data_IF_632901617700
#
_entry.id   IF_632901617700
#
_cell.length_a   1.000
_cell.length_b   1.000
_cell.length_c   1.000
_cell.angle_alpha   90.00
_cell.angle_beta   90.00
_cell.angle_gamma   90.00
#
_symmetry.space_group_name_H-M   'P 1'
#
loop_
_entity.id
_entity.type
_entity.pdbx_description
1 polymer ?
#
# COMPACT_ATOMS: atom_id res chain seq x y z
N UNK A 1 14.03 3.10 29.05
CA UNK A 1 14.31 4.03 27.90
C UNK A 1 15.91 3.77 27.77
N UNK A 2 16.25 2.61 26.62
CA UNK A 2 17.31 2.98 26.29
C UNK A 2 17.71 3.76 24.93
N UNK A 3 18.17 4.98 24.96
CA UNK A 3 18.55 5.21 23.28
C UNK A 3 19.59 4.47 22.37
N UNK A 4 18.85 4.73 21.19
CA UNK A 4 19.51 4.07 20.23
C UNK A 4 20.36 4.47 19.88
N UNK A 5 21.86 3.85 19.79
CA UNK A 5 23.15 3.83 19.59
C UNK A 5 22.82 2.70 18.12
N UNK A 6 22.73 3.08 16.86
CA UNK A 6 22.65 2.90 15.36
C UNK A 6 23.38 4.40 14.56
N UNK A 7 24.44 3.59 13.92
CA UNK A 7 25.30 4.55 13.14
C UNK A 7 24.12 5.69 12.26
N UNK A 8 24.56 7.16 12.39
CA UNK A 8 23.47 8.40 11.70
C UNK A 8 23.21 7.64 10.33
N UNK A 9 22.32 7.08 9.84
CA UNK A 9 21.90 7.53 8.69
C UNK A 9 20.85 8.61 8.46
N UNK A 10 21.06 9.71 7.39
CA UNK A 10 20.87 10.54 7.01
C UNK A 10 19.25 10.83 7.31
N UNK A 11 18.46 11.71 7.93
CA UNK A 11 16.60 12.18 8.24
C UNK A 11 16.59 12.16 6.83
N UNK A 12 15.59 11.97 5.97
CA UNK A 12 14.55 12.83 4.98
C UNK A 12 14.49 13.72 5.05
N UNK A 13 14.73 14.71 4.41
CA UNK A 13 14.72 16.88 4.77
C UNK A 13 13.24 16.82 4.37
N UNK A 14 12.55 15.31 4.36
CA UNK A 14 10.43 15.56 4.13
C UNK A 14 10.14 16.21 5.61
N UNK A 15 10.91 16.02 6.37
CA UNK A 15 11.14 16.21 8.13
C UNK A 15 9.44 15.43 8.51
N UNK A 16 9.29 14.21 8.16
CA UNK A 16 8.69 13.56 8.61
C UNK A 16 9.28 12.39 9.47
N UNK A 17 8.65 12.36 10.93
CA UNK A 17 9.08 11.74 11.96
C UNK A 17 8.54 10.09 12.10
N UNK A 18 9.62 9.02 12.80
CA UNK A 18 9.24 8.06 12.85
C UNK A 18 8.40 7.55 12.89
N UNK A 19 7.54 8.41 14.08
CA UNK A 19 6.28 8.04 15.02
C UNK A 19 5.01 8.48 13.70
N UNK A 20 5.35 9.02 12.54
CA UNK A 20 4.56 9.69 11.68
C UNK A 20 4.43 8.88 10.46
N UNK A 21 5.78 8.10 10.24
CA UNK A 21 6.03 7.13 9.17
C UNK A 21 5.21 5.42 9.13
N UNK A 22 4.07 5.71 8.07
CA UNK A 22 3.69 4.15 8.39
C UNK A 22 4.10 3.06 7.59
N UNK A 23 5.52 3.35 7.19
CA UNK A 23 5.97 2.52 6.14
C UNK A 23 5.66 1.61 5.05
N UNK A 24 5.16 2.17 4.17
CA UNK A 24 4.27 2.04 2.81
C UNK A 24 5.04 1.73 1.72
N UNK A 25 6.90 1.82 1.82
CA UNK A 25 7.82 2.14 0.92
C UNK A 25 7.07 2.67 -0.45
N UNK A 26 6.16 3.40 -0.11
CA UNK A 26 6.15 4.46 -1.61
C UNK A 26 6.83 5.53 -1.92
N UNK A 27 7.81 5.82 -0.33
CA UNK A 27 8.67 7.13 -1.20
C UNK A 27 10.26 5.81 -1.33
N UNK A 28 10.28 4.79 -1.35
CA UNK A 28 11.52 4.09 -1.75
C UNK A 28 11.28 3.56 -3.37
N UNK A 29 10.01 3.39 -4.08
CA UNK A 29 9.58 3.09 -5.02
C UNK A 29 9.24 4.28 -6.06
N UNK A 30 9.01 5.41 -5.67
CA UNK A 30 8.88 6.66 -6.30
C UNK A 30 10.84 7.16 -7.09
N UNK A 31 11.83 6.37 -5.99
CA UNK A 31 13.12 7.25 -6.34
C UNK A 31 13.66 6.55 -7.44
N UNK A 32 13.34 8.20 -8.39
CA UNK A 32 14.52 7.32 -9.70
C UNK A 32 16.21 7.12 -9.53
N UNK A 33 16.72 7.41 -8.12
CA UNK A 33 17.93 7.05 -8.26
C UNK A 33 18.14 5.88 -6.96
N UNK A 34 16.50 5.29 -6.41
CA UNK A 34 16.95 4.09 -5.80
C UNK A 34 17.61 4.50 -4.43
N UNK A 35 18.10 5.49 -3.97
CA UNK A 35 18.44 5.69 -2.93
C UNK A 35 17.88 6.17 -1.60
N UNK A 36 16.52 5.27 -1.58
CA UNK A 36 15.91 4.83 -0.22
C UNK A 36 15.47 3.28 -0.53
N UNK A 37 15.68 2.49 0.79
CA UNK A 37 15.73 1.15 0.84
C UNK A 37 14.68 0.94 1.90
N UNK A 38 13.57 -0.16 1.78
CA UNK A 38 13.08 -0.41 3.44
C UNK A 38 13.88 -1.22 4.16
N UNK A 39 14.40 -0.85 5.29
CA UNK A 39 14.81 -1.51 6.01
C UNK A 39 13.99 -2.09 7.40
N UNK A 40 13.74 -3.32 8.21
CA UNK A 40 13.32 -3.44 9.67
C UNK A 40 13.90 -2.94 10.73
N UNK A 41 13.53 -2.27 11.70
CA UNK A 41 14.14 -1.54 12.87
C UNK A 41 13.89 -3.08 13.44
N UNK A 42 14.19 -2.78 15.26
CA UNK A 42 14.80 -3.47 16.13
C UNK A 42 13.10 -4.72 16.40
N UNK A 43 11.91 -4.25 16.34
CA UNK A 43 10.49 -4.22 16.42
C UNK A 43 10.49 -5.02 14.73
N UNK A 44 10.85 -5.10 13.87
CA UNK A 44 10.66 -5.88 12.75
C UNK A 44 9.92 -5.23 11.79
N UNK A 45 9.91 -3.63 12.48
CA UNK A 45 8.76 -2.54 11.15
C UNK A 45 9.70 -1.90 10.49
N UNK A 46 9.40 -2.16 9.04
CA UNK A 46 10.07 -1.48 8.00
C UNK A 46 10.01 -0.10 7.60
N UNK A 47 11.23 1.03 7.48
CA UNK A 47 11.29 2.36 7.64
C UNK A 47 12.13 2.93 6.19
N UNK A 48 11.79 3.53 5.31
CA UNK A 48 13.13 3.97 4.67
C UNK A 48 14.06 4.70 4.96
N UNK A 49 15.45 3.78 4.59
CA UNK A 49 16.83 4.43 4.55
C UNK A 49 17.52 4.97 3.63
N UNK A 50 17.93 6.24 3.84
CA UNK A 50 18.62 7.40 2.89
C UNK A 50 20.00 6.91 2.28
N UNK A 51 20.06 6.88 1.74
CA UNK A 51 22.08 6.75 0.70
C UNK A 51 21.98 7.98 0.52
N UNK A 52 22.46 9.27 1.30
CA UNK A 52 22.93 10.62 1.06
C UNK A 52 23.46 10.88 -0.09
N UNK A 53 24.47 9.98 -0.91
CA UNK A 53 25.37 9.85 -1.68
C UNK A 53 24.36 9.30 -3.42
N UNK A 54 23.64 8.58 -2.99
CA UNK A 54 22.87 8.63 -4.48
C UNK A 54 21.44 9.36 -4.66
N UNK A 55 21.25 10.20 -3.47
CA UNK A 55 20.19 11.43 -2.94
C UNK A 55 20.82 12.52 -4.10
N UNK A 56 19.76 12.90 -4.89
CA UNK A 56 19.58 14.27 -5.95
C UNK A 56 18.72 14.91 -5.39
N UNK A 57 18.44 15.52 -4.34
CA UNK A 57 16.99 15.85 -3.65
C UNK A 57 15.89 16.20 -4.38
N UNK A 58 15.29 15.43 -5.09
CA UNK A 58 14.56 15.98 -6.38
C UNK A 58 13.06 15.63 -5.62
N UNK A 59 12.70 15.52 -4.32
CA UNK A 59 11.36 15.96 -3.69
C UNK A 59 10.51 14.90 -4.19
N UNK A 60 10.38 14.20 -4.74
CA UNK A 60 9.42 12.61 -5.22
C UNK A 60 9.29 12.21 -3.65
N UNK A 61 9.86 11.28 -2.97
CA UNK A 61 9.70 10.66 -1.94
C UNK A 61 8.57 11.97 -1.22
N UNK A 62 8.94 12.81 -1.23
CA UNK A 62 7.68 13.51 0.10
C UNK A 62 6.26 13.75 -0.72
N UNK A 63 6.41 13.94 -2.03
CA UNK A 63 5.40 13.90 -2.99
C UNK A 63 4.42 12.98 -3.30
N UNK A 64 4.57 11.63 -2.49
CA UNK A 64 3.94 10.47 -2.51
C UNK A 64 3.93 9.83 -1.05
N UNK A 65 4.22 10.86 -0.17
CA UNK A 65 4.24 10.56 1.26
C UNK A 65 2.77 10.97 1.64
N UNK A 66 1.96 10.08 2.03
CA UNK A 66 0.53 10.31 2.44
C UNK A 66 0.36 11.14 3.74
N UNK A 67 1.49 11.40 4.40
CA UNK A 67 1.87 12.27 5.91
C UNK A 67 2.58 13.48 5.47
N UNK A 68 3.18 13.58 4.32
CA UNK A 68 3.83 14.70 4.01
C UNK A 68 3.18 15.68 3.87
N UNK A 69 3.23 17.15 4.67
CA UNK A 69 2.87 18.18 4.21
C UNK A 69 1.42 18.65 4.10
N UNK A 70 1.24 19.15 2.79
CA UNK A 70 -0.70 19.23 2.89
C UNK A 70 -1.34 17.77 2.32
N UNK A 71 -0.11 16.37 1.85
CA UNK A 71 -1.07 15.58 1.10
C UNK A 71 -2.00 14.59 2.74
N UNK A 72 -1.62 14.82 3.90
CA UNK A 72 -2.67 14.99 4.65
C UNK A 72 -3.80 15.44 4.93
N UNK A 73 -4.20 16.36 3.81
CA UNK A 73 -5.63 16.92 3.60
C UNK A 73 -6.12 16.92 2.79
N UNK A 74 -6.88 15.85 2.32
CA UNK A 74 -7.78 16.02 1.15
C UNK A 74 -8.15 14.61 0.46
N UNK A 75 -8.32 13.69 0.69
CA UNK A 75 -8.57 12.34 0.87
C UNK A 75 -10.20 12.24 0.68
N UNK A 76 -10.68 13.26 1.58
CA UNK A 76 -11.96 12.95 1.74
C UNK A 76 -13.22 13.46 0.85
N UNK A 77 -13.85 12.81 -0.20
CA UNK A 77 -14.68 13.52 -1.30
C UNK A 77 -15.95 13.00 0.47
N UNK A 78 -17.18 13.99 0.34
CA UNK A 78 -18.06 13.65 1.06
C UNK A 78 -18.80 12.37 1.46
N UNK A 79 -18.96 11.84 2.63
CA UNK A 79 -19.56 10.65 2.49
C UNK A 79 -21.24 10.68 2.02
N UNK A 80 -21.35 9.96 0.64
CA UNK A 80 -22.63 9.85 0.19
C UNK A 80 -23.79 9.34 1.08
N UNK A 81 -23.59 8.20 1.21
CA UNK A 81 -24.32 7.68 2.32
C UNK A 81 -23.56 6.63 3.31
N UNK A 82 -24.26 5.69 3.85
CA UNK A 82 -23.34 5.00 5.04
C UNK A 82 -24.49 3.34 4.68
N UNK A 83 -24.35 2.31 4.29
CA UNK A 83 -24.62 1.22 4.49
C UNK A 83 -23.73 -0.08 5.57
N UNK A 84 -24.76 -0.70 6.13
CA UNK A 84 -24.36 -1.86 6.81
C UNK A 84 -24.14 -3.10 6.26
N UNK A 85 -23.91 -3.96 5.44
CA UNK A 85 -24.32 -5.40 5.28
C UNK A 85 -23.78 -6.62 5.30
N UNK A 86 -24.00 -7.64 5.07
CA UNK A 86 -23.60 -9.03 4.93
C UNK A 86 -23.39 -9.83 4.03
N UNK A 87 -22.47 -10.96 3.33
CA UNK A 87 -22.13 -11.30 2.52
C UNK A 87 -23.48 -12.45 2.49
N UNK A 88 -24.06 -12.61 1.58
CA UNK A 88 -25.08 -14.02 1.20
C UNK A 88 -24.56 -15.40 1.29
N UNK A 89 -23.49 -15.19 0.83
CA UNK A 89 -22.71 -16.91 0.76
C UNK A 89 -22.28 -16.96 2.62
N UNK A 90 -22.61 -18.47 2.84
CA UNK A 90 -22.21 -18.67 4.21
C UNK A 90 -20.57 -18.26 4.41
N UNK A 91 -20.50 -19.51 3.36
CA UNK A 91 -18.73 -19.78 3.73
C UNK A 91 -17.93 -18.37 3.59
N UNK A 92 -18.34 -17.53 2.46
CA UNK A 92 -18.06 -16.13 2.62
C UNK A 92 -18.00 -15.50 3.49
N UNK A 93 -18.76 -15.09 4.19
CA UNK A 93 -19.32 -14.88 5.92
C UNK A 93 -18.05 -15.41 6.88
N UNK A 94 -18.48 -16.70 6.72
CA UNK A 94 -17.88 -17.58 7.29
C UNK A 94 -16.11 -17.12 7.87
N UNK A 95 -15.60 -17.08 6.70
CA UNK A 95 -14.28 -16.93 6.32
C UNK A 95 -13.94 -15.44 6.15
N UNK A 96 -14.78 -14.49 6.31
CA UNK A 96 -14.10 -13.00 6.85
C UNK A 96 -14.01 -12.23 8.28
N UNK A 97 -13.45 -11.54 8.28
CA UNK A 97 -13.09 -11.05 9.28
C UNK A 97 -14.54 -10.46 10.19
N UNK A 98 -15.89 -9.79 9.35
CA UNK A 98 -16.67 -9.31 9.40
C UNK A 98 -17.89 -9.90 8.48
N UNK A 99 -18.60 -8.78 7.82
CA UNK A 99 -19.62 -8.73 6.82
C UNK A 99 -19.33 -9.49 5.50
N UNK A 100 -17.91 -9.69 4.95
CA UNK A 100 -17.31 -10.25 3.77
C UNK A 100 -17.36 -9.16 2.40
N UNK A 101 -17.26 -8.09 2.93
CA UNK A 101 -17.69 -6.78 1.72
C UNK A 101 -16.36 -6.88 0.64
N UNK A 102 -15.15 -7.09 1.30
CA UNK A 102 -14.16 -6.90 0.13
C UNK A 102 -14.54 -8.18 -1.12
N UNK A 103 -14.77 -9.48 -0.69
CA UNK A 103 -15.19 -10.30 -1.60
C UNK A 103 -16.18 -10.12 -2.36
N UNK A 104 -17.41 -9.44 -2.01
CA UNK A 104 -18.48 -9.10 -2.65
C UNK A 104 -18.42 -8.05 -3.98
N UNK A 105 -17.19 -6.73 -3.31
CA UNK A 105 -16.89 -5.68 -3.77
C UNK A 105 -15.85 -5.63 -5.51
N UNK A 106 -15.04 -7.45 -4.89
CA UNK A 106 -14.30 -7.72 -5.96
C UNK A 106 -15.28 -8.42 -7.17
N UNK A 107 -15.70 -9.39 -7.03
CA UNK A 107 -16.59 -10.13 -7.71
C UNK A 107 -17.87 -8.83 -8.11
N UNK A 108 -18.54 -8.14 -7.60
CA UNK A 108 -19.24 -6.86 -8.45
C UNK A 108 -17.70 -6.57 -9.37
N UNK A 109 -16.61 -5.60 -9.26
CA UNK A 109 -16.16 -4.92 -9.76
C UNK A 109 -15.08 -5.25 -11.20
N UNK A 110 -14.47 -6.11 -10.64
CA UNK A 110 -14.07 -7.45 -11.49
C UNK A 110 -15.01 -8.31 -12.41
N UNK A 111 -15.91 -8.66 -11.93
CA UNK A 111 -16.96 -9.55 -13.35
C UNK A 111 -16.12 -10.50 -13.61
N UNK A 112 -16.92 -12.05 -14.07
CA UNK A 112 -15.92 -12.95 -14.80
C UNK A 112 -14.83 -12.95 -15.73
N UNK A 113 -15.71 -11.92 -16.94
CA UNK A 113 -14.54 -11.75 -18.05
C UNK A 113 -13.86 -10.64 -18.26
N UNK A 114 -13.41 -9.99 -17.17
CA UNK A 114 -12.66 -8.83 -17.62
C UNK A 114 -11.31 -9.09 -17.20
N UNK A 115 -9.97 -8.61 -17.30
CA UNK A 115 -8.54 -8.54 -17.13
C UNK A 115 -8.81 -8.04 -15.89
N UNK A 116 -8.79 -8.06 -14.50
CA UNK A 116 -8.79 -7.59 -13.47
C UNK A 116 -7.52 -8.17 -12.41
N UNK A 117 -6.57 -7.08 -11.81
CA UNK A 117 -5.55 -7.55 -10.97
C UNK A 117 -6.36 -6.75 -9.65
N UNK A 118 -6.85 -7.83 -8.22
CA UNK A 118 -7.15 -7.52 -7.62
C UNK A 118 -5.75 -7.87 -6.09
N UNK A 119 -5.47 -6.61 -5.52
CA UNK A 119 -4.72 -6.19 -4.67
C UNK A 119 -5.24 -6.80 -3.04
N UNK A 120 -4.31 -7.18 -2.68
CA UNK A 120 -4.55 -7.39 -0.68
C UNK A 120 -3.63 -7.92 0.06
N UNK A 121 -3.80 -7.92 1.10
CA UNK A 121 -3.21 -8.96 2.00
C UNK A 121 -3.19 -10.30 2.35
N UNK A 122 -2.07 -11.05 2.15
CA UNK A 122 -1.57 -12.60 2.50
C UNK A 122 -1.15 -12.51 3.56
N UNK A 123 -1.13 -13.94 4.20
CA UNK A 123 -0.46 -14.19 5.52
C UNK A 123 0.81 -14.80 4.84
N UNK A 124 2.20 -14.65 4.65
CA UNK A 124 3.30 -14.84 3.42
C UNK A 124 3.71 -15.98 4.87
N UNK A 125 3.79 -15.73 6.25
CA UNK A 125 4.09 -16.75 6.62
C UNK A 125 4.02 -16.63 8.31
N UNK A 126 4.13 -17.06 9.31
CA UNK A 126 3.35 -16.83 10.45
C UNK A 126 3.54 -15.79 11.27
N UNK A 127 4.61 -14.81 10.90
CA UNK A 127 4.80 -13.72 11.60
C UNK A 127 5.08 -12.64 10.27
N UNK A 128 4.55 -12.67 8.87
CA UNK A 128 4.87 -11.82 7.69
C UNK A 128 3.27 -12.37 7.24
N UNK A 129 3.15 -10.45 6.78
CA UNK A 129 2.25 -10.14 5.99
C UNK A 129 2.79 -9.20 4.55
N UNK A 130 2.12 -9.40 3.98
CA UNK A 130 2.26 -9.19 2.47
C UNK A 130 1.20 -8.71 1.53
N UNK A 131 1.19 -7.39 0.82
CA UNK A 131 0.29 -7.57 -0.14
C UNK A 131 0.90 -7.66 -1.50
N UNK A 132 -0.26 -8.49 -1.96
CA UNK A 132 0.21 -9.84 -3.33
C UNK A 132 -1.12 -8.65 -4.39
N UNK A 133 -0.47 -9.71 -5.54
CA UNK A 133 -1.63 -9.58 -6.90
C UNK A 133 -2.35 -10.69 -7.18
N UNK A 134 -3.60 -11.16 -6.99
CA UNK A 134 -4.14 -12.02 -8.29
C UNK A 134 -4.91 -11.78 -9.03
N UNK A 135 -4.96 -12.39 -9.99
CA UNK A 135 -5.67 -12.47 -11.72
C UNK A 135 -7.19 -13.37 -11.58
N UNK A 136 -7.53 -14.11 -10.23
CA UNK A 136 -8.57 -14.52 -10.57
C UNK A 136 -9.04 -14.65 -9.61
N UNK A 137 -11.03 -14.52 -9.45
CA UNK A 137 -11.47 -14.41 -8.00
C UNK A 137 -11.79 -15.85 -7.31
N UNK A 138 -10.98 -16.75 -8.11
CA UNK A 138 -11.06 -17.90 -7.35
C UNK A 138 -9.49 -17.82 -6.06
N UNK A 139 -9.00 -17.39 -6.21
CA UNK A 139 -7.84 -17.31 -5.54
C UNK A 139 -8.36 -16.26 -4.13
N UNK A 140 -9.46 -15.06 -4.17
CA UNK A 140 -9.76 -14.04 -3.42
C UNK A 140 -9.43 -14.60 -2.25
N UNK A 141 -9.64 -15.50 -1.69
CA UNK A 141 -9.46 -16.23 -0.30
C UNK A 141 -8.57 -16.03 0.54
N UNK A 142 -7.56 -15.75 -0.03
CA UNK A 142 -6.17 -14.64 0.74
C UNK A 142 -6.00 -13.61 1.34
N UNK A 143 -6.76 -13.21 0.71
CA UNK A 143 -6.95 -11.53 1.23
C UNK A 143 -8.30 -11.60 2.30
N UNK A 144 -8.97 -12.62 2.69
CA UNK A 144 -9.69 -13.13 4.11
C UNK A 144 -9.39 -12.83 5.14
N UNK A 145 -10.10 -12.30 5.76
CA UNK A 145 -9.30 -12.42 7.73
C UNK A 145 -8.32 -10.98 7.92
N UNK A 146 -8.17 -10.49 8.61
CA UNK A 146 -7.68 -9.48 9.11
C UNK A 146 -6.14 -9.92 9.51
N UNK A 147 -5.22 -9.48 9.17
CA UNK A 147 -4.04 -9.40 9.67
C UNK A 147 -3.20 -8.31 10.15
N UNK A 148 -3.01 -8.41 11.30
CA UNK A 148 -2.81 -7.35 12.43
C UNK A 148 -1.01 -6.94 12.71
N UNK A 149 -0.70 -7.53 11.27
CA UNK A 149 0.88 -7.51 10.76
C UNK A 149 1.36 -6.21 10.33
N UNK A 150 2.09 -5.31 10.20
CA UNK A 150 2.29 -4.16 8.93
C UNK A 150 2.92 -5.31 7.50
N UNK A 151 2.52 -5.04 6.81
CA UNK A 151 2.31 -5.34 5.46
C UNK A 151 3.24 -4.56 4.34
N UNK A 152 4.13 -5.58 3.97
CA UNK A 152 4.99 -5.61 3.47
C UNK A 152 4.64 -5.08 1.82
N UNK A 153 4.77 -3.98 1.20
CA UNK A 153 3.86 -3.26 0.02
C UNK A 153 5.25 -2.81 -0.64
N UNK A 154 6.39 -3.30 -0.68
CA UNK A 154 7.53 -3.26 -1.31
C UNK A 154 7.28 -3.49 -3.16
N UNK A 155 7.07 -2.92 -3.87
CA UNK A 155 6.70 -3.20 -5.30
C UNK A 155 5.15 -3.11 -5.55
N UNK A 156 4.54 -3.26 -5.22
CA UNK A 156 3.14 -3.50 -4.80
C UNK A 156 2.38 -1.89 -5.77
N UNK A 157 2.65 -1.49 -5.66
CA UNK A 157 2.28 0.36 -6.30
C UNK A 157 2.74 0.78 -7.60
N UNK A 158 4.39 -0.28 -8.19
CA UNK A 158 4.62 -0.18 -9.31
C UNK A 158 3.99 -1.28 -10.31
N UNK A 159 3.64 -2.43 -9.52
CA UNK A 159 2.47 -3.48 -9.97
C UNK A 159 1.24 -3.25 -10.18
N UNK A 160 0.58 -2.39 -9.53
CA UNK A 160 -0.54 -1.84 -9.82
C UNK A 160 -0.57 -1.02 -10.88
N UNK A 161 0.14 0.27 -10.50
CA UNK A 161 0.43 1.04 -12.35
C UNK A 161 1.07 0.31 -13.18
N UNK A 162 1.76 -0.68 -13.19
CA UNK A 162 2.03 -1.79 -14.79
C UNK A 162 0.38 -2.18 -14.94
N UNK A 163 -0.40 -2.63 -14.36
CA UNK A 163 -1.49 -3.15 -14.36
C UNK A 163 -2.38 -2.31 -15.03
N UNK A 164 -2.68 -1.37 -14.33
CA UNK A 164 -3.16 -0.13 -15.10
C UNK A 164 -2.68 0.27 -16.69
N UNK A 165 -1.31 0.38 -16.88
CA UNK A 165 -1.35 0.81 -17.88
C UNK A 165 -1.30 -0.44 -18.81
N UNK A 166 -1.20 -1.67 -18.89
CA UNK A 166 -2.14 -2.90 -19.48
C UNK A 166 -3.08 -3.37 -20.18
N UNK A 167 -4.00 -1.81 -19.42
CA UNK A 167 -5.36 -1.70 -19.41
C UNK A 167 -6.79 -2.94 -18.82
N UNK A 168 -5.84 -3.47 -17.71
CA UNK A 168 -6.32 -4.05 -16.46
C UNK A 168 -6.82 -3.27 -15.63
N UNK A 169 -8.37 -3.24 -15.33
CA UNK A 169 -9.04 -3.17 -14.05
C UNK A 169 -8.12 -3.02 -13.15
N UNK A 170 -8.27 -1.87 -12.11
CA UNK A 170 -7.19 -2.54 -10.89
C UNK A 170 -8.13 -2.47 -9.50
N UNK A 171 -8.30 -3.29 -8.64
CA UNK A 171 -9.13 -3.29 -7.09
C UNK A 171 -7.39 -3.62 -6.50
N UNK A 172 -7.44 -1.86 -5.35
CA UNK A 172 -6.69 -2.42 -4.55
C UNK A 172 -7.24 -2.16 -2.85
N UNK A 173 -6.92 -2.98 -2.03
CA UNK A 173 -7.56 -2.70 -0.82
C UNK A 173 -5.93 -2.81 0.13
N UNK A 174 -6.15 -1.60 1.30
CA UNK A 174 -5.36 -1.35 2.34
C UNK A 174 -5.77 -0.93 3.69
N UNK A 175 -4.81 -0.63 4.42
CA UNK A 175 -5.12 0.45 5.23
C UNK A 175 -4.76 2.22 4.60
N UNK A 176 -5.79 3.22 5.49
CA UNK A 176 -5.83 4.51 4.99
C UNK A 176 -4.78 4.68 4.22
N UNK A 177 -3.45 4.51 4.86
CA UNK A 177 -2.44 5.42 4.61
C UNK A 177 -1.95 4.66 3.48
N UNK A 178 -2.30 3.53 2.93
CA UNK A 178 -1.54 2.65 1.94
C UNK A 178 -2.47 3.43 0.39
N UNK A 179 -3.64 3.47 0.83
CA UNK A 179 -4.73 4.02 0.17
C UNK A 179 -4.16 4.93 -0.20
N UNK A 180 -3.90 5.96 0.45
CA UNK A 180 -2.90 7.15 0.16
C UNK A 180 -2.47 7.07 -1.09
N UNK A 181 -1.04 6.78 -0.13
CA UNK A 181 -0.12 6.30 -0.86
C UNK A 181 -0.14 5.82 -2.31
N UNK A 182 -0.55 4.89 -2.66
CA UNK A 182 -1.07 4.95 -4.03
C UNK A 182 -1.82 5.41 -4.88
N UNK A 183 -2.73 6.01 -4.40
CA UNK A 183 -3.54 7.40 -4.94
C UNK A 183 -2.26 8.87 -5.71
N UNK A 184 -1.54 9.04 -4.24
CA UNK A 184 -0.36 9.81 -4.76
C UNK A 184 0.40 9.11 -5.58
N UNK A 185 1.02 7.78 -5.57
CA UNK A 185 2.36 7.07 -6.04
C UNK A 185 1.46 7.34 -8.07
N UNK A 186 0.32 7.18 -8.18
CA UNK A 186 -0.35 7.22 -9.27
C UNK A 186 -0.72 8.44 -9.57
N UNK A 187 -1.14 9.29 -9.64
CA UNK A 187 -1.27 10.89 -9.68
C UNK A 187 0.54 11.62 -9.99
N UNK A 188 1.00 10.93 -9.01
CA UNK A 188 2.84 12.09 -9.12
C UNK A 188 3.78 11.11 -10.54
N UNK A 189 3.30 10.30 -10.35
CA UNK A 189 3.95 9.44 -12.13
C UNK A 189 3.00 10.15 -13.26
N UNK A 190 2.09 10.46 -13.20
CA UNK A 190 1.58 10.83 -14.81
C UNK A 190 2.80 11.52 -15.29
N UNK A 191 2.71 10.66 -16.85
CA UNK A 191 3.27 11.13 -18.30
C UNK A 191 4.72 11.55 -17.74
N UNK A 192 5.95 10.45 -18.13
CA UNK A 192 7.01 10.52 -18.80
C UNK A 192 6.21 9.26 -20.44
N UNK A 193 5.72 9.51 -21.26
CA UNK A 193 6.12 8.91 -22.49
C UNK A 193 7.33 8.93 -22.80
N UNK A 194 8.02 7.56 -22.58
CA UNK A 194 8.99 7.00 -23.46
C UNK A 194 8.54 6.26 -24.86
#
# INVERSE_FOLDING_TARGET
MRPWRGTAKMKLKTGIERKDCCGCAACAEVCPKSALAMAPDADGFEYPELDASACVDCGMCASVCPVAGENSRGLFSGIISTHAFVHNDEKVFAESSSGGAFTAIAQAFCGEDEKCAIFGVESASRSEAAHSEIESLSEIGKFRKSKYLQSRTSGIFLKARAGLRDGKKVLFSGTACQIAALKLFLTRIKYSSA
#
